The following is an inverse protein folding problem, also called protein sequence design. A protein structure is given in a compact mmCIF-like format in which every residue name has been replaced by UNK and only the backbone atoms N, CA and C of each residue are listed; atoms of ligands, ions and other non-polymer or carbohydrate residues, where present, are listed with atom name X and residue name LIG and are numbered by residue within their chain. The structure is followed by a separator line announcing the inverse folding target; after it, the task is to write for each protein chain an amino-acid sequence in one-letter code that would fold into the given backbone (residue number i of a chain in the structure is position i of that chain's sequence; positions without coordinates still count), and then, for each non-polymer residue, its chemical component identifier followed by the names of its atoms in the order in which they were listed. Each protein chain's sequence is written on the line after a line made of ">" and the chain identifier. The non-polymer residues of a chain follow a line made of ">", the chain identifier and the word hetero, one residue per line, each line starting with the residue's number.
data_IF_044038514747
#
_entry.id   IF_044038514747
#
_cell.length_a   1.000
_cell.length_b   1.000
_cell.length_c   1.000
_cell.angle_alpha   90.00
_cell.angle_beta   90.00
_cell.angle_gamma   90.00
#
_symmetry.space_group_name_H-M   'P 1'
#
loop_
_entity.id
_entity.type
_entity.pdbx_description
1 polymer ?
#
# COMPACT_ATOMS: atom_id res chain seq x y z
N UNK A 1 -23.07 17.09 9.88
CA UNK A 1 -23.71 16.03 9.29
C UNK A 1 -21.93 15.17 9.37
N UNK A 2 -21.25 15.82 8.71
CA UNK A 2 -19.25 14.86 8.50
C UNK A 2 -19.03 14.55 9.92
N UNK A 3 -18.72 15.75 10.59
CA UNK A 3 -18.11 15.19 12.02
C UNK A 3 -17.21 14.58 12.27
N UNK A 4 -17.49 13.28 13.24
CA UNK A 4 -16.58 12.44 14.06
C UNK A 4 -16.56 11.11 12.54
N UNK A 5 -17.28 11.27 11.30
CA UNK A 5 -17.18 10.44 10.28
C UNK A 5 -16.52 10.71 8.83
N UNK A 6 -16.30 11.84 9.11
CA UNK A 6 -15.30 12.36 7.80
C UNK A 6 -14.12 11.50 7.63
N UNK A 7 -13.70 10.48 8.55
CA UNK A 7 -12.89 9.59 8.15
C UNK A 7 -13.25 8.42 7.30
N UNK A 8 -14.51 7.97 7.60
CA UNK A 8 -14.59 7.05 6.76
C UNK A 8 -15.25 7.38 5.37
N UNK A 9 -15.38 8.75 5.09
CA UNK A 9 -15.59 8.81 3.61
C UNK A 9 -14.42 8.74 2.69
N UNK A 10 -12.96 9.47 3.69
CA UNK A 10 -11.84 9.72 3.37
C UNK A 10 -11.09 8.18 2.65
N UNK A 11 -11.76 7.35 4.04
CA UNK A 11 -11.53 5.91 3.37
C UNK A 11 -11.98 5.17 2.83
N UNK A 12 -13.49 5.67 2.01
CA UNK A 12 -13.83 5.14 0.81
C UNK A 12 -13.23 6.27 -0.08
N UNK A 13 -13.23 7.13 -0.32
CA UNK A 13 -11.56 7.59 -1.56
C UNK A 13 -10.62 7.73 -1.45
N UNK A 14 -9.89 7.21 -0.75
CA UNK A 14 -9.08 5.95 -0.88
C UNK A 14 -8.90 4.78 -1.52
N UNK A 15 -10.06 3.79 -0.79
CA UNK A 15 -10.03 2.57 -1.44
C UNK A 15 -10.64 2.68 -3.08
N UNK A 16 -11.13 3.76 -3.75
CA UNK A 16 -11.70 3.94 -5.05
C UNK A 16 -10.57 4.46 -5.55
N UNK A 17 -10.21 5.17 -4.93
CA UNK A 17 -8.83 6.05 -5.79
C UNK A 17 -7.82 5.06 -6.56
N UNK A 18 -7.68 4.07 -4.79
CA UNK A 18 -6.96 2.80 -5.17
C UNK A 18 -7.26 1.64 -6.39
N UNK A 19 -8.35 1.69 -6.30
CA UNK A 19 -9.28 0.55 -7.45
C UNK A 19 -8.94 1.25 -8.76
N UNK A 20 -9.55 2.56 -9.23
CA UNK A 20 -9.30 3.31 -10.33
C UNK A 20 -7.81 3.40 -10.56
N UNK A 21 -6.90 3.39 -9.89
CA UNK A 21 -5.69 3.32 -10.68
C UNK A 21 -5.22 2.42 -10.45
N UNK A 22 -5.73 0.83 -10.18
CA UNK A 22 -5.43 -0.57 -10.53
C UNK A 22 -5.81 -1.01 -11.68
N UNK A 23 -7.08 -0.44 -11.82
CA UNK A 23 -7.58 -0.43 -13.00
C UNK A 23 -7.33 -0.24 -14.08
N UNK A 24 -6.61 1.56 -14.15
CA UNK A 24 -5.59 2.12 -15.32
C UNK A 24 -4.46 0.59 -15.62
N UNK A 25 -3.83 0.98 -14.43
CA UNK A 25 -2.72 0.05 -14.56
C UNK A 25 -2.71 -1.73 -15.12
N UNK A 26 -3.77 -1.84 -14.91
CA UNK A 26 -4.64 -3.40 -15.74
C UNK A 26 -4.76 -2.54 -16.96
N UNK A 27 -5.11 -1.62 -17.53
CA UNK A 27 -5.36 -1.03 -18.82
C UNK A 27 -3.96 -1.22 -19.59
N UNK A 28 -3.09 -0.53 -19.10
CA UNK A 28 -1.50 -0.67 -19.60
C UNK A 28 -1.40 -1.75 -19.74
N UNK A 29 -0.96 -2.56 -18.79
CA UNK A 29 -0.47 -3.77 -18.71
C UNK A 29 -0.75 -4.75 -18.88
N UNK A 30 -2.07 -4.98 -19.29
CA UNK A 30 -2.61 -6.27 -20.19
C UNK A 30 -2.58 -6.43 -21.25
N UNK A 31 -2.81 -5.20 -22.04
CA UNK A 31 -2.42 -5.09 -23.86
C UNK A 31 -0.97 -5.22 -24.40
N UNK A 32 0.19 -5.20 -22.85
CA UNK A 32 1.48 -4.92 -22.87
C UNK A 32 2.02 -5.97 -22.86
N UNK A 33 1.49 -7.24 -22.59
CA UNK A 33 2.03 -8.45 -21.88
C UNK A 33 3.14 -9.07 -23.16
N UNK A 34 3.88 -10.23 -22.19
CA UNK A 34 5.27 -10.05 -22.74
C UNK A 34 5.97 -9.84 -23.92
N UNK A 35 6.23 -8.16 -23.57
CA UNK A 35 6.80 -7.27 -23.86
C UNK A 35 8.42 -7.11 -23.52
N UNK A 36 8.39 -7.35 -22.43
CA UNK A 36 9.49 -8.01 -21.49
C UNK A 36 9.80 -9.57 -21.20
N UNK A 37 10.06 -9.89 -21.42
CA UNK A 37 10.19 -11.88 -20.63
C UNK A 37 11.44 -12.17 -19.98
N UNK A 38 11.13 -12.18 -18.98
CA UNK A 38 12.81 -13.00 -17.65
C UNK A 38 12.03 -14.46 -17.53
N UNK A 39 10.94 -14.85 -17.56
CA UNK A 39 10.72 -16.24 -16.91
C UNK A 39 10.22 -16.79 -17.87
N UNK A 40 10.30 -18.21 -17.80
CA UNK A 40 9.30 -19.41 -18.48
C UNK A 40 7.66 -18.56 -18.12
N UNK A 41 7.00 -18.67 -19.21
CA UNK A 41 5.50 -18.62 -18.32
C UNK A 41 4.77 -19.08 -17.32
N UNK A 42 5.02 -20.32 -17.25
CA UNK A 42 4.46 -20.96 -15.96
C UNK A 42 4.80 -20.67 -15.16
N UNK A 43 6.15 -20.13 -14.76
CA UNK A 43 6.84 -19.75 -13.66
C UNK A 43 6.71 -18.55 -13.44
N UNK A 44 6.73 -17.39 -14.50
CA UNK A 44 6.39 -16.22 -14.29
C UNK A 44 4.62 -15.70 -13.55
N UNK A 45 3.78 -16.63 -14.31
CA UNK A 45 2.48 -16.89 -13.46
C UNK A 45 1.95 -17.19 -12.02
N UNK A 46 3.29 -18.42 -11.72
CA UNK A 46 3.29 -18.73 -10.39
C UNK A 46 3.97 -17.77 -9.71
N UNK A 47 5.04 -17.43 -10.20
CA UNK A 47 5.79 -16.12 -9.09
C UNK A 47 4.88 -14.75 -9.00
N UNK A 48 4.49 -14.26 -9.79
CA UNK A 48 3.85 -13.36 -9.68
C UNK A 48 2.89 -13.25 -9.45
N UNK A 49 1.97 -14.41 -9.64
CA UNK A 49 0.36 -14.26 -9.01
C UNK A 49 0.46 -14.84 -7.26
N UNK A 50 1.31 -15.58 -7.04
CA UNK A 50 2.15 -15.85 -5.75
C UNK A 50 2.43 -14.30 -5.14
N UNK A 51 3.07 -13.45 -5.77
CA UNK A 51 3.70 -12.19 -5.06
C UNK A 51 2.65 -11.41 -5.10
N UNK A 52 1.24 -11.73 -5.88
CA UNK A 52 0.02 -10.63 -6.03
C UNK A 52 -0.75 -11.24 -5.13
N UNK A 53 -1.17 -12.10 -4.84
CA UNK A 53 -1.85 -12.82 -3.42
C UNK A 53 -0.98 -12.65 -1.92
N UNK A 54 -0.08 -12.93 -1.87
CA UNK A 54 1.02 -12.18 -0.93
C UNK A 54 1.05 -11.19 -0.27
N UNK A 55 1.22 -9.56 -1.49
CA UNK A 55 0.84 -8.38 -0.96
C UNK A 55 -0.42 -7.94 -0.62
N UNK A 56 -1.68 -8.83 -0.87
CA UNK A 56 -2.60 -8.37 -0.42
C UNK A 56 -3.05 -8.76 0.63
N UNK A 57 -2.65 -10.37 0.81
CA UNK A 57 -2.89 -10.40 2.25
C UNK A 57 -1.79 -9.74 3.31
N UNK A 58 -0.57 -9.46 3.04
CA UNK A 58 -0.36 -8.45 3.76
C UNK A 58 -0.98 -7.15 4.31
N UNK A 59 -1.78 -6.72 3.03
CA UNK A 59 -2.44 -5.38 2.95
C UNK A 59 -3.62 -5.84 4.07
N UNK A 60 -4.39 -7.10 3.94
CA UNK A 60 -5.53 -7.30 5.00
C UNK A 60 -4.84 -7.65 6.19
N UNK A 61 -4.16 -7.96 6.22
CA UNK A 61 -3.39 -8.09 7.40
C UNK A 61 -2.85 -6.56 8.42
N UNK A 62 -2.49 -5.75 7.33
CA UNK A 62 -2.74 -4.41 7.95
C UNK A 62 -3.59 -3.84 8.44
N UNK A 63 -4.51 -4.37 7.85
CA UNK A 63 -5.62 -3.45 7.96
C UNK A 63 -6.61 -3.59 9.62
N UNK A 64 -6.57 -5.60 9.80
CA UNK A 64 -6.43 -6.02 10.72
C UNK A 64 -5.69 -5.20 11.89
N UNK A 65 -4.64 -5.00 11.67
CA UNK A 65 -3.67 -4.54 12.96
C UNK A 65 -4.36 -2.84 12.61
N UNK A 66 -4.47 -1.85 12.18
CA UNK A 66 -4.64 -0.85 12.29
C UNK A 66 -6.24 -0.22 12.49
N UNK A 67 -7.24 -1.36 11.80
CA UNK A 67 -8.45 -0.96 11.39
C UNK A 67 -8.57 -0.03 10.17
N UNK A 68 -10.04 0.22 10.37
CA UNK A 68 -10.07 1.21 9.25
C UNK A 68 -9.14 3.22 9.32
N UNK A 69 -9.09 2.99 10.43
CA UNK A 69 -9.33 4.59 10.97
C UNK A 69 -7.56 4.78 10.63
N UNK A 70 -7.04 3.50 11.41
CA UNK A 70 -5.31 4.10 11.25
C UNK A 70 -4.88 3.40 10.20
N UNK A 71 -5.67 2.72 9.07
CA UNK A 71 -5.19 2.87 7.98
C UNK A 71 -5.22 3.58 6.61
N UNK A 72 -5.96 4.66 7.13
CA UNK A 72 -6.48 5.62 5.93
C UNK A 72 -6.29 7.12 6.81
N UNK A 73 -5.29 6.92 7.53
CA UNK A 73 -4.77 8.27 8.28
C UNK A 73 -5.42 9.05 9.06
N UNK A 74 -6.16 8.68 9.32
CA UNK A 74 -7.25 8.61 10.75
C UNK A 74 -6.68 10.12 11.85
N UNK A 75 -5.25 9.88 12.16
CA UNK A 75 -4.99 10.45 12.95
C UNK A 75 -5.21 12.03 12.33
N UNK A 76 -5.17 12.28 11.24
CA UNK A 76 -5.46 13.83 10.22
C UNK A 76 -7.01 14.34 10.70
N UNK A 77 -7.81 13.24 11.27
CA UNK A 77 -9.06 13.24 11.86
C UNK A 77 -9.30 13.29 13.34
N UNK A 78 -8.14 13.30 13.56
CA UNK A 78 -8.01 13.35 15.73
C UNK A 78 -7.45 11.53 15.91
N UNK A 79 -7.63 10.86 15.83
CA UNK A 79 -8.43 9.40 15.91
C UNK A 79 -6.08 9.39 15.94
N UNK A 80 -5.85 9.40 16.85
CA UNK A 80 -3.99 8.69 16.81
C UNK A 80 -4.35 7.93 18.09
N UNK A 81 -3.65 6.48 17.82
CA UNK A 81 -3.44 6.07 18.73
C UNK A 81 -2.89 6.36 20.13
N UNK A 82 -3.10 5.32 21.06
CA UNK A 82 -2.07 5.55 22.38
C UNK A 82 -0.18 5.56 22.32
N UNK A 83 -0.13 4.72 21.23
CA UNK A 83 1.16 4.31 21.08
C UNK A 83 1.22 3.84 19.30
N UNK A 84 2.40 3.56 18.55
CA UNK A 84 2.58 3.28 17.83
C UNK A 84 2.19 1.50 17.40
N UNK A 85 1.50 1.05 16.48
CA UNK A 85 1.50 -0.51 16.26
C UNK A 85 2.46 -1.02 16.10
N UNK A 86 3.09 -2.23 17.07
CA UNK A 86 4.51 -2.67 16.57
C UNK A 86 4.23 -4.20 16.74
N UNK A 87 2.73 -4.96 16.41
CA UNK A 87 2.65 -6.60 15.99
C UNK A 87 1.68 -6.23 15.18
N UNK A 88 1.68 -8.05 14.93
CA UNK A 88 1.06 -8.08 13.37
C UNK A 88 2.50 -7.94 12.56
N UNK A 89 1.57 -7.63 11.38
CA UNK A 89 2.80 -7.28 10.11
C UNK A 89 4.04 -6.67 10.31
N UNK A 90 3.69 -5.75 11.30
CA UNK A 90 4.37 -4.25 11.75
C UNK A 90 6.23 -4.73 12.19
N UNK A 91 5.78 -6.34 12.73
CA UNK A 91 7.05 -7.24 13.51
C UNK A 91 7.89 -7.17 12.15
N UNK A 92 7.69 -7.35 11.38
CA UNK A 92 8.49 -7.39 9.55
C UNK A 92 9.25 -6.62 8.82
N UNK A 93 7.29 -5.77 8.95
CA UNK A 93 7.85 -4.46 7.71
C UNK A 93 7.59 -2.95 8.50
N UNK A 94 8.36 -2.37 8.45
CA UNK A 94 8.12 -0.91 8.97
C UNK A 94 6.60 -0.32 8.34
N UNK A 95 6.78 -0.62 7.04
CA UNK A 95 5.31 0.02 6.43
C UNK A 95 4.61 -0.96 5.62
N UNK A 96 3.74 -2.23 6.32
CA UNK A 96 3.18 -2.97 5.42
C UNK A 96 2.13 -2.79 4.42
N UNK A 97 1.39 -1.69 4.79
CA UNK A 97 0.85 -1.11 3.75
C UNK A 97 1.13 -0.96 2.27
N UNK A 98 2.54 -0.40 2.07
CA UNK A 98 2.90 0.16 1.18
C UNK A 98 3.73 -1.06 0.38
N UNK A 99 4.71 -1.98 1.21
CA UNK A 99 5.21 -2.84 1.24
C UNK A 99 4.18 -4.22 0.00
N UNK A 100 3.07 -4.68 0.81
CA UNK A 100 1.78 -5.33 0.15
C UNK A 100 1.31 -4.72 -1.15
N UNK A 101 1.49 -3.79 -0.96
CA UNK A 101 0.56 -2.70 -2.41
C UNK A 101 1.57 -3.04 -3.28
N UNK A 102 2.51 -2.16 -3.22
CA UNK A 102 4.00 -2.42 -4.19
C UNK A 102 4.34 -4.02 -4.55
N UNK A 103 4.63 -5.22 -3.52
CA UNK A 103 4.54 -6.42 -3.73
C UNK A 103 3.38 -6.77 -4.68
N UNK A 104 2.13 -6.44 -4.67
CA UNK A 104 0.88 -6.96 -5.56
C UNK A 104 1.08 -5.96 -6.91
N UNK A 105 1.60 -5.16 -7.16
CA UNK A 105 1.91 -4.33 -8.41
C UNK A 105 3.19 -5.22 -9.53
N UNK A 106 4.49 -5.25 -8.23
CA UNK A 106 5.18 -5.80 -9.17
C UNK A 106 4.87 -7.81 -9.01
N UNK A 107 3.97 -8.03 -8.74
CA UNK A 107 3.22 -9.53 -9.18
C UNK A 107 2.90 -9.63 -10.33
N UNK A 108 1.91 -8.12 -10.40
CA UNK A 108 1.34 -8.39 -12.13
C UNK A 108 2.24 -8.02 -13.03
N UNK A 109 3.19 -7.12 -12.41
CA UNK A 109 4.01 -7.05 -13.63
C UNK A 109 5.00 -8.11 -14.20
N UNK A 110 5.44 -9.17 -12.97
CA UNK A 110 5.89 -10.44 -13.10
C UNK A 110 4.98 -11.59 -13.78
N UNK A 111 3.45 -11.55 -13.64
CA UNK A 111 2.60 -12.25 -14.25
C UNK A 111 2.49 -11.73 -15.79
N UNK A 112 2.17 -10.82 -15.90
CA UNK A 112 2.21 -10.41 -17.61
C UNK A 112 3.34 -10.43 -18.53
N UNK A 113 4.82 -10.39 -17.59
CA UNK A 113 5.70 -10.31 -18.05
C UNK A 113 5.93 -8.85 -19.11
N UNK A 114 5.22 -7.87 -18.57
CA UNK A 114 4.97 -7.06 -19.66
C UNK A 114 6.10 -5.42 -18.97
N UNK A 115 6.87 -5.01 -20.06
CA UNK A 115 7.62 -3.22 -19.84
C UNK A 115 7.00 -2.45 -18.79
N UNK A 116 5.86 -2.45 -19.33
CA UNK A 116 5.12 -1.25 -18.48
C UNK A 116 4.49 -1.50 -16.96
N UNK A 117 4.25 -2.97 -16.92
CA UNK A 117 3.73 -3.31 -15.90
C UNK A 117 5.34 -3.34 -14.72
N UNK A 118 6.66 -3.28 -15.64
CA UNK A 118 7.92 -3.26 -14.23
C UNK A 118 7.90 -2.03 -13.92
N UNK A 119 8.01 -0.83 -15.44
CA UNK A 119 8.06 0.80 -14.92
C UNK A 119 7.08 0.80 -14.20
N UNK A 120 6.05 1.08 -14.05
CA UNK A 120 4.89 1.37 -13.17
C UNK A 120 5.26 0.41 -11.45
N UNK A 121 5.43 -0.67 -11.71
CA UNK A 121 5.26 -0.94 -10.29
C UNK A 121 6.97 -0.29 -9.64
N UNK A 122 7.85 0.21 -10.32
CA UNK A 122 9.31 0.81 -9.66
C UNK A 122 8.59 2.69 -9.27
N UNK A 123 7.77 2.70 -10.02
CA UNK A 123 7.28 4.21 -10.11
C UNK A 123 6.31 4.13 -8.77
N UNK A 124 5.48 3.08 -8.62
CA UNK A 124 4.56 3.45 -7.80
C UNK A 124 5.33 2.91 -5.97
N UNK A 125 6.26 2.61 -6.22
CA UNK A 125 7.32 1.98 -5.49
C UNK A 125 8.50 2.91 -4.80
N UNK A 126 8.69 4.31 -5.71
CA UNK A 126 9.51 5.46 -5.88
C UNK A 126 8.82 6.55 -5.11
N UNK A 127 6.99 6.39 -5.33
CA UNK A 127 6.46 7.38 -4.97
C UNK A 127 6.12 6.82 -3.30
N UNK A 128 5.97 5.84 -2.94
CA UNK A 128 5.49 5.25 -1.64
C UNK A 128 6.82 5.33 -0.63
N UNK A 129 8.05 5.41 -1.18
CA UNK A 129 9.15 5.22 -0.44
C UNK A 129 9.36 6.91 -0.47
N UNK A 130 9.15 7.87 -1.38
CA UNK A 130 9.55 9.49 -1.28
C UNK A 130 7.99 9.89 0.10
N UNK A 131 6.88 9.15 0.23
CA UNK A 131 5.66 9.34 1.23
C UNK A 131 6.63 9.41 2.31
N UNK A 132 6.90 8.21 2.77
CA UNK A 132 6.96 7.42 4.02
C UNK A 132 8.37 8.40 4.12
N UNK A 133 9.52 8.70 3.43
CA UNK A 133 10.82 8.81 4.08
C UNK A 133 10.84 10.26 4.28
N UNK A 134 9.91 11.19 3.36
CA UNK A 134 9.69 12.86 3.88
C UNK A 134 8.56 13.26 3.82
N UNK A 135 7.41 12.81 4.44
CA UNK A 135 5.68 13.19 4.91
C UNK A 135 5.28 12.42 5.82
N UNK A 136 5.21 11.01 5.82
CA UNK A 136 4.36 10.26 6.77
C UNK A 136 5.55 9.95 8.05
N UNK A 137 6.70 9.63 7.30
CA UNK A 137 7.76 9.16 8.86
C UNK A 137 7.71 10.36 9.78
N UNK A 138 8.15 11.80 9.43
CA UNK A 138 8.59 12.82 9.95
C UNK A 138 6.97 13.23 10.69
N UNK A 139 5.90 13.32 10.10
CA UNK A 139 4.57 13.36 10.76
C UNK A 139 4.45 12.79 11.93
N UNK A 140 4.29 11.30 11.78
CA UNK A 140 4.44 10.58 12.63
C UNK A 140 5.11 10.43 13.89
N UNK A 141 6.31 11.15 13.73
CA UNK A 141 7.53 11.07 14.71
C UNK A 141 7.20 12.15 15.58
N UNK A 142 6.79 13.35 14.96
CA UNK A 142 6.08 14.89 15.41
C UNK A 142 4.93 14.57 16.32
N UNK A 143 3.85 13.48 15.55
CA UNK A 143 2.48 13.69 16.61
C UNK A 143 2.96 12.94 17.99
N UNK A 144 3.61 11.57 17.57
CA UNK A 144 3.55 10.97 18.95
C UNK A 144 4.53 11.58 19.74
N UNK A 145 6.03 12.14 19.39
CA UNK A 145 6.28 13.02 20.44
C UNK A 145 5.71 14.20 20.80
N UNK A 146 4.68 15.07 20.65
CA UNK A 146 4.00 15.77 21.07
C UNK A 146 3.00 15.01 22.44
N UNK A 147 2.23 13.65 21.78
CA UNK A 147 1.43 13.13 22.83
C UNK A 147 2.14 13.03 24.19
N UNK A 148 3.07 12.13 23.84
CA UNK A 148 4.30 11.80 25.13
C UNK A 148 4.40 13.18 26.28
N UNK A 149 4.69 14.60 25.59
CA UNK A 149 4.76 15.50 26.18
C UNK A 149 3.44 16.61 27.21
N UNK A 150 2.30 15.73 26.42
CA UNK A 150 1.19 16.57 27.23
C UNK A 150 0.85 15.45 28.01
N UNK A 151 1.17 14.18 27.75
CA UNK A 151 0.74 13.18 29.10
C UNK A 151 1.87 13.45 30.21
#
# INVERSE_FOLDING_TARGET
>A
ALGKNAIYFYAVYLVLSALLRDHFIHLAVAPNADTFVIFPSTIAKALGGGAFVSGFLINLWTLKALGIKGMYNGDSFGFLFDAPVTDGPYKYFNDPQYVGTAMSLFGTAVYYQSIIGYVLAVDLYIIFWISVMFFEGPHMRRIYSQKKKTE
#
